data_IF_593696844901
#
_entry.id   IF_593696844901
#
_cell.length_a   1.000
_cell.length_b   1.000
_cell.length_c   1.000
_cell.angle_alpha   90.00
_cell.angle_beta   90.00
_cell.angle_gamma   90.00
#
_symmetry.space_group_name_H-M   'P 1'
#
loop_
_entity.id
_entity.type
_entity.pdbx_description
1 polymer ?
#
# COMPACT_ATOMS: atom_id res chain seq x y z
N UNK A 1 9.79 -7.50 22.57
CA UNK A 1 8.30 -8.01 22.09
C UNK A 1 8.63 -7.08 21.43
N UNK A 2 8.63 -6.90 19.55
CA UNK A 2 8.57 -5.91 19.04
C UNK A 2 7.61 -4.84 19.11
N UNK A 3 7.84 -3.69 19.41
CA UNK A 3 6.78 -2.57 19.50
C UNK A 3 6.17 -2.12 17.94
N UNK A 4 5.08 -2.71 17.53
CA UNK A 4 4.32 -2.82 16.62
C UNK A 4 3.02 -1.44 16.94
N UNK A 5 3.35 -0.42 15.68
CA UNK A 5 2.41 0.76 16.28
C UNK A 5 0.78 0.37 15.72
N UNK A 6 0.38 0.52 16.77
CA UNK A 6 -1.82 0.53 16.19
C UNK A 6 -2.50 1.61 15.25
N UNK A 7 -1.47 2.10 14.83
CA UNK A 7 -2.10 3.49 13.45
C UNK A 7 -2.05 2.65 12.46
N UNK A 8 -3.52 2.82 11.91
CA UNK A 8 -4.09 1.85 10.45
C UNK A 8 -3.72 2.63 9.29
N UNK A 9 -2.66 1.56 8.67
CA UNK A 9 -2.26 1.51 7.56
C UNK A 9 -2.58 1.05 6.05
N UNK A 10 -2.92 2.02 5.39
CA UNK A 10 -2.82 1.64 4.09
C UNK A 10 -1.61 1.34 2.97
N UNK A 11 -1.40 0.22 2.43
CA UNK A 11 -0.52 -0.30 1.80
C UNK A 11 -0.56 -0.15 0.06
N UNK A 12 -0.40 0.37 -0.60
CA UNK A 12 -0.48 0.61 -2.12
C UNK A 12 0.45 -0.09 -2.76
N UNK A 13 0.34 -1.26 -3.32
CA UNK A 13 1.77 -2.39 -3.66
C UNK A 13 1.09 -2.24 -5.30
N UNK A 14 2.38 -2.04 -5.76
CA UNK A 14 2.42 -1.90 -7.72
C UNK A 14 3.47 -3.14 -7.64
N UNK A 15 2.51 -4.07 -8.89
CA UNK A 15 3.71 -5.31 -9.00
C UNK A 15 3.61 -5.36 -10.93
N UNK A 16 4.77 -5.40 -11.80
CA UNK A 16 6.38 -5.74 -10.96
C UNK A 16 6.65 -4.61 -9.88
N UNK A 17 6.54 -3.65 -10.03
CA UNK A 17 7.33 -2.33 -8.99
C UNK A 17 8.41 -1.98 -9.41
N UNK A 18 9.00 -0.85 -8.66
CA UNK A 18 10.70 -0.43 -8.73
C UNK A 18 11.19 0.10 -7.40
N UNK A 19 10.85 0.26 -6.43
CA UNK A 19 12.07 0.30 -5.43
C UNK A 19 11.04 -0.29 -4.53
N UNK A 20 10.01 -0.37 -4.07
CA UNK A 20 9.33 -1.55 -3.21
C UNK A 20 9.31 -2.80 -3.37
N UNK A 21 10.23 -3.66 -3.81
CA UNK A 21 10.04 -4.85 -4.50
C UNK A 21 10.97 -5.80 -3.34
N UNK A 22 11.03 -7.25 -3.88
CA UNK A 22 11.78 -8.11 -2.99
C UNK A 22 11.59 -8.01 -1.53
N UNK A 23 12.16 -8.16 -0.33
CA UNK A 23 12.23 -8.25 1.10
C UNK A 23 11.67 -6.79 1.83
N UNK A 24 12.12 -6.00 0.94
CA UNK A 24 11.23 -4.79 1.63
C UNK A 24 9.79 -4.57 1.50
N UNK A 25 9.56 -5.03 0.16
CA UNK A 25 7.91 -5.07 0.32
C UNK A 25 7.46 -6.40 0.99
N UNK A 26 8.05 -7.49 1.23
CA UNK A 26 7.95 -8.47 2.51
C UNK A 26 7.56 -7.95 3.59
N UNK A 27 8.65 -7.04 3.95
CA UNK A 27 8.77 -6.54 5.27
C UNK A 27 7.50 -5.35 5.29
N UNK A 28 7.05 -4.73 4.56
CA UNK A 28 5.95 -3.96 4.64
C UNK A 28 4.73 -4.27 4.55
N UNK A 29 4.82 -6.01 3.77
CA UNK A 29 4.10 -6.77 3.75
C UNK A 29 3.56 -7.46 5.36
N UNK A 30 4.29 -7.16 6.33
CA UNK A 30 3.88 -7.51 7.43
C UNK A 30 3.67 -6.54 8.81
N UNK A 31 2.87 -5.66 8.51
CA UNK A 31 2.99 -4.48 9.31
C UNK A 31 1.49 -4.75 9.88
N UNK A 32 1.24 -4.78 11.30
CA UNK A 32 -0.14 -4.61 11.54
C UNK A 32 -0.78 -3.68 11.15
N UNK A 33 -2.49 -3.84 11.85
CA UNK A 33 -3.19 -3.06 11.25
C UNK A 33 -3.25 -2.34 9.85
N UNK A 34 -3.29 -3.36 8.95
CA UNK A 34 -3.10 -2.96 7.24
C UNK A 34 -3.93 -3.26 6.50
N UNK A 35 -4.59 -2.48 5.23
CA UNK A 35 -5.44 -2.47 4.59
C UNK A 35 -4.52 -2.69 3.13
N UNK A 36 -4.74 -3.53 2.38
CA UNK A 36 -3.91 -3.96 1.16
C UNK A 36 -4.87 -3.87 0.14
N UNK A 37 -3.92 -2.46 -0.62
CA UNK A 37 -5.01 -2.63 -2.45
C UNK A 37 -3.36 -2.82 -2.73
N UNK A 38 -3.82 -3.47 -4.17
CA UNK A 38 -3.23 -3.87 -5.56
C UNK A 38 -3.80 -3.60 -6.54
N UNK A 39 -2.90 -2.99 -7.31
CA UNK A 39 -3.26 -2.41 -8.43
C UNK A 39 -2.30 -3.08 -9.88
N UNK A 40 -2.57 -3.40 -10.89
CA UNK A 40 -1.65 -3.99 -12.05
C UNK A 40 -0.66 -3.07 -12.37
N UNK A 41 0.52 -3.32 -12.52
CA UNK A 41 1.13 -2.05 -12.84
C UNK A 41 1.64 -2.15 -14.77
N UNK A 42 1.16 -1.11 -15.12
CA UNK A 42 2.01 -0.13 -16.24
C UNK A 42 2.57 0.88 -14.88
N UNK A 43 3.63 0.92 -14.43
CA UNK A 43 3.75 1.80 -13.58
C UNK A 43 4.20 3.07 -14.58
N UNK A 44 3.46 4.27 -14.60
CA UNK A 44 3.70 5.60 -14.84
C UNK A 44 2.83 6.39 -13.65
N UNK A 45 3.94 6.46 -12.63
CA UNK A 45 3.34 7.45 -11.34
C UNK A 45 1.82 8.67 -12.16
N UNK A 46 2.40 8.70 -12.94
CA UNK A 46 1.13 10.02 -14.24
C UNK A 46 0.14 9.45 -14.82
N UNK A 47 -0.62 7.98 -14.57
CA UNK A 47 -1.67 7.35 -14.80
C UNK A 47 -2.81 6.88 -14.27
N UNK A 48 -2.71 6.72 -13.21
CA UNK A 48 -3.77 6.24 -12.22
C UNK A 48 -4.14 7.44 -10.82
N UNK A 49 -3.97 8.59 -10.77
CA UNK A 49 -4.17 9.31 -9.49
C UNK A 49 -5.59 9.45 -9.16
N UNK A 50 -6.72 9.08 -9.46
CA UNK A 50 -7.66 8.89 -9.85
C UNK A 50 -7.91 7.29 -8.85
N UNK A 51 -7.84 6.37 -9.33
CA UNK A 51 -7.78 4.99 -8.23
C UNK A 51 -6.97 5.01 -7.14
N UNK A 52 -5.65 5.71 -6.93
CA UNK A 52 -5.16 5.87 -5.68
C UNK A 52 -6.16 6.55 -4.81
N UNK A 53 -6.09 7.98 -5.23
CA UNK A 53 -7.55 8.63 -4.38
C UNK A 53 -8.73 8.18 -4.19
N UNK A 54 -9.14 7.38 -4.84
CA UNK A 54 -10.58 6.56 -4.19
C UNK A 54 -9.64 5.23 -3.46
N UNK A 55 -8.55 4.96 -3.64
CA UNK A 55 -8.18 3.71 -2.76
C UNK A 55 -8.24 4.53 -1.22
N UNK A 56 -7.52 5.53 -1.00
CA UNK A 56 -7.43 6.43 -0.04
C UNK A 56 -8.61 6.88 0.87
N UNK A 57 -9.51 7.35 -0.40
CA UNK A 57 -10.48 7.49 0.25
C UNK A 57 -11.86 6.57 1.28
N UNK A 58 -11.43 5.14 0.10
CA UNK A 58 -12.24 4.18 1.32
C UNK A 58 -11.70 3.70 1.98
N UNK A 59 -9.78 3.58 2.34
CA UNK A 59 -9.56 2.75 3.79
C UNK A 59 -10.19 4.22 4.59
N UNK A 60 -9.90 5.64 4.25
CA UNK A 60 -10.30 6.91 5.03
C UNK A 60 -11.15 6.85 5.87
N UNK A 61 -12.38 6.02 5.41
CA UNK A 61 -13.98 5.83 5.47
C UNK A 61 -13.75 4.22 6.85
N UNK A 62 -12.48 4.17 6.57
CA UNK A 62 -12.84 2.62 7.45
C UNK A 62 -11.74 2.60 8.12
N UNK A 63 -11.26 3.87 8.86
CA UNK A 63 -10.27 3.83 9.79
C UNK A 63 -11.27 5.25 11.32
#
# INVERSE_FOLDING_TARGET
>A
MAIASPIPKLFINADPGAILVGAQREFCRSWPNKKKYRFPAAFHSRRLPDEIGLAIADWYQTI
#
